data_IF_809451992592
#
_entry.id   IF_809451992592
#
_cell.length_a   1.000
_cell.length_b   1.000
_cell.length_c   1.000
_cell.angle_alpha   90.00
_cell.angle_beta   90.00
_cell.angle_gamma   90.00
#
_symmetry.space_group_name_H-M   'P 1'
#
loop_
_entity.id
_entity.type
_entity.pdbx_description
1 polymer ?
#
# COMPACT_ATOMS: atom_id res chain seq x y z
N UNK A 1 25.26 33.69 11.55
CA UNK A 1 25.08 32.44 10.86
C UNK A 1 23.89 31.87 11.51
N UNK A 2 22.72 32.36 12.24
CA UNK A 2 22.01 31.22 13.17
C UNK A 2 20.59 31.56 12.79
N UNK A 3 20.41 32.72 12.28
CA UNK A 3 18.76 32.63 11.75
C UNK A 3 18.44 32.50 10.58
N UNK A 4 19.27 31.99 9.28
CA UNK A 4 18.48 31.15 8.30
C UNK A 4 18.11 29.66 8.60
N UNK A 5 18.88 28.85 9.37
CA UNK A 5 18.46 27.44 10.31
C UNK A 5 17.31 27.14 10.73
N UNK A 6 16.95 28.15 11.41
CA UNK A 6 15.67 28.15 12.18
C UNK A 6 14.05 28.49 10.99
N UNK A 7 14.29 28.74 9.79
CA UNK A 7 13.17 28.99 8.99
C UNK A 7 13.10 27.86 8.54
N UNK A 8 13.96 27.04 7.82
CA UNK A 8 13.85 25.75 6.98
C UNK A 8 13.43 24.42 8.15
N UNK A 9 13.34 24.73 9.24
CA UNK A 9 12.81 23.65 10.15
C UNK A 9 11.37 23.83 10.11
N UNK A 10 10.37 24.74 9.46
CA UNK A 10 8.67 24.90 10.15
C UNK A 10 7.94 23.99 8.61
N UNK A 11 8.60 24.09 7.58
CA UNK A 11 8.36 23.66 6.31
C UNK A 11 8.18 21.91 6.40
N UNK A 12 8.38 21.14 6.98
CA UNK A 12 8.77 19.98 6.80
C UNK A 12 7.16 19.38 7.59
N UNK A 13 5.99 19.91 7.74
CA UNK A 13 5.56 18.79 8.18
C UNK A 13 4.21 19.24 7.09
N UNK A 14 3.79 18.68 6.32
CA UNK A 14 2.49 18.00 5.84
C UNK A 14 2.37 17.68 4.56
N UNK A 15 2.88 16.29 4.65
CA UNK A 15 2.06 15.13 3.33
C UNK A 15 1.46 14.39 3.93
N UNK A 16 -0.01 15.39 3.92
CA UNK A 16 -1.31 14.49 3.61
C UNK A 16 -1.14 13.63 2.84
N UNK A 17 -1.12 12.40 2.38
CA UNK A 17 -1.65 11.65 1.10
C UNK A 17 -3.24 11.31 1.21
N UNK A 18 -3.61 11.81 0.11
CA UNK A 18 -4.89 12.23 0.62
C UNK A 18 -5.28 10.62 -0.17
N UNK A 19 -6.16 9.26 0.93
CA UNK A 19 -6.37 8.31 0.75
C UNK A 19 -7.68 8.30 0.05
N UNK A 20 -7.08 8.11 -1.51
CA UNK A 20 -7.95 7.67 -2.36
C UNK A 20 -8.93 6.65 -2.27
N UNK A 21 -10.33 6.80 -2.04
CA UNK A 21 -11.55 6.03 -1.64
C UNK A 21 -11.60 5.06 -3.13
N UNK A 22 -11.60 4.94 -3.65
CA UNK A 22 -12.27 4.10 -4.95
C UNK A 22 -10.92 3.61 -5.29
N UNK A 23 -12.00 2.09 -5.23
CA UNK A 23 -10.82 1.01 -6.58
C UNK A 23 -11.26 1.43 -8.14
N UNK A 24 -9.97 1.48 -9.05
CA UNK A 24 -9.73 1.45 -10.26
C UNK A 24 -9.48 0.48 -10.85
N UNK A 25 -10.34 -0.23 -11.48
CA UNK A 25 -10.17 -1.66 -12.38
C UNK A 25 -9.24 -1.50 -13.11
N UNK A 26 -8.39 -2.31 -13.04
CA UNK A 26 -6.72 -2.36 -13.98
C UNK A 26 -6.05 -1.89 -13.29
N UNK A 27 -6.11 -1.21 -12.71
CA UNK A 27 -5.01 -0.52 -12.01
C UNK A 27 -3.97 -1.31 -11.35
N UNK A 28 -2.70 -0.57 -10.87
CA UNK A 28 -1.85 -1.82 -9.88
C UNK A 28 -2.25 -1.38 -8.76
N UNK A 29 -2.58 -2.47 -7.91
CA UNK A 29 -2.72 -2.06 -6.36
C UNK A 29 -1.97 -2.11 -5.32
N UNK A 30 -1.45 -1.36 -4.89
CA UNK A 30 0.14 -1.54 -3.59
C UNK A 30 -0.50 -1.89 -2.28
N UNK A 31 -0.41 -2.54 -1.38
CA UNK A 31 -0.45 -2.59 0.12
C UNK A 31 0.25 -1.32 0.49
N UNK A 32 0.06 -1.34 2.22
CA UNK A 32 0.63 -0.06 3.17
C UNK A 32 1.42 0.44 2.72
N UNK A 33 2.84 -1.07 2.47
CA UNK A 33 4.28 -0.37 2.59
C UNK A 33 4.52 -0.23 1.14
N UNK A 34 3.83 0.07 0.20
CA UNK A 34 3.90 0.46 -1.44
C UNK A 34 4.22 -1.26 -2.37
N UNK A 35 4.13 -2.09 -1.72
CA UNK A 35 4.26 -3.52 -2.17
C UNK A 35 3.36 -3.93 -3.05
N UNK A 36 3.76 -4.05 -4.32
CA UNK A 36 2.48 -4.46 -5.43
C UNK A 36 1.79 -5.78 -4.96
N UNK A 37 0.61 -5.97 -4.74
CA UNK A 37 -0.54 -7.00 -4.20
C UNK A 37 -0.12 -8.04 -5.50
N UNK A 38 0.03 -9.02 -5.31
CA UNK A 38 -0.24 -10.11 -6.45
C UNK A 38 -0.68 -11.30 -6.05
N UNK A 39 -1.99 -10.87 -5.76
CA UNK A 39 -3.12 -11.68 -5.31
C UNK A 39 -3.95 -11.96 -6.70
N UNK A 40 -3.53 -13.02 -7.76
CA UNK A 40 -4.18 -13.27 -8.81
C UNK A 40 -5.33 -14.66 -8.19
N UNK A 41 -6.23 -14.58 -8.30
CA UNK A 41 -7.48 -15.03 -7.47
C UNK A 41 -7.70 -15.26 -6.32
N UNK A 42 -8.18 -16.38 -5.77
CA UNK A 42 -8.61 -16.71 -4.28
C UNK A 42 -9.56 -16.27 -3.77
N UNK A 43 -10.12 -16.01 -2.49
CA UNK A 43 -11.15 -14.97 -1.81
C UNK A 43 -11.14 -14.12 -0.47
N UNK A 44 -12.03 -13.22 -0.64
CA UNK A 44 -12.07 -12.28 0.67
C UNK A 44 -12.79 -12.87 1.55
N UNK A 45 -12.75 -12.86 2.38
CA UNK A 45 -13.52 -13.51 3.87
C UNK A 45 -13.48 -12.18 4.78
N UNK A 46 -14.47 -11.72 5.27
CA UNK A 46 -14.80 -11.41 6.95
C UNK A 46 -14.64 -11.98 7.90
N UNK A 47 -13.72 -11.57 8.81
CA UNK A 47 -13.98 -11.62 10.36
C UNK A 47 -13.86 -10.39 11.24
N UNK A 48 -15.00 -10.50 12.10
CA UNK A 48 -15.38 -9.32 12.57
C UNK A 48 -15.21 -8.21 11.42
N UNK A 49 -14.55 -6.94 11.96
CA UNK A 49 -14.06 -5.95 11.49
C UNK A 49 -14.21 -5.71 9.78
N UNK A 50 -12.76 -6.68 9.81
CA UNK A 50 -11.65 -6.94 8.93
C UNK A 50 -11.85 -7.83 7.72
N UNK A 51 -11.40 -7.30 6.58
CA UNK A 51 -11.54 -8.51 5.58
C UNK A 51 -10.00 -8.87 5.27
N UNK A 52 -10.15 -10.02 4.64
CA UNK A 52 -8.90 -10.77 4.46
C UNK A 52 -8.95 -11.45 3.19
N UNK A 53 -8.42 -10.74 2.23
CA UNK A 53 -8.04 -11.46 1.13
C UNK A 53 -6.66 -12.83 0.66
N UNK A 54 -7.52 -13.86 0.73
CA UNK A 54 -6.64 -15.15 1.03
C UNK A 54 -6.20 -15.49 0.10
N UNK A 55 -4.83 -15.94 -0.59
CA UNK A 55 -4.36 -16.40 -1.98
C UNK A 55 -3.48 -17.71 -1.52
N UNK A 56 -3.47 -18.48 -2.50
CA UNK A 56 -2.61 -19.71 -2.55
C UNK A 56 -1.57 -18.97 -2.80
N UNK A 57 -0.25 -19.26 -2.45
CA UNK A 57 1.40 -18.53 -3.14
C UNK A 57 1.29 -19.38 -4.30
N UNK A 58 1.56 -19.26 -5.54
CA UNK A 58 1.62 -20.17 -6.59
C UNK A 58 3.10 -20.47 -6.50
N UNK A 59 3.18 -21.45 -6.17
CA UNK A 59 4.27 -22.57 -6.40
C UNK A 59 4.75 -22.46 -7.80
N UNK A 60 5.67 -21.53 -8.39
CA UNK A 60 6.44 -21.89 -9.29
C UNK A 60 7.22 -22.98 -9.34
N UNK A 61 6.44 -24.17 -9.81
CA UNK A 61 7.42 -25.18 -10.08
C UNK A 61 8.43 -24.75 -11.36
N UNK A 62 9.32 -24.15 -10.78
CA UNK A 62 11.01 -24.03 -11.75
C UNK A 62 10.97 -25.36 -11.93
N UNK A 63 11.07 -25.63 -13.37
CA UNK A 63 10.80 -26.86 -13.67
C UNK A 63 12.41 -27.05 -13.50
N UNK A 64 12.60 -28.51 -12.87
CA UNK A 64 14.13 -28.74 -12.96
C UNK A 64 13.95 -29.84 -14.93
#
# INVERSE_FOLDING_TARGET
MKFAATFVSLLSFISTALAVSFIVPGAVWTDTSGAKILAHGGHVIKVGTTFYWVISRQRIFASR
#
